data_IF_735146034715
#
_entry.id   IF_735146034715
#
_cell.length_a   1.000
_cell.length_b   1.000
_cell.length_c   1.000
_cell.angle_alpha   90.00
_cell.angle_beta   90.00
_cell.angle_gamma   90.00
#
_symmetry.space_group_name_H-M   'P 1'
#
loop_
_entity.id
_entity.type
_entity.pdbx_description
1 polymer ?
#
# COMPACT_ATOMS: atom_id res chain seq x y z
N UNK A 1 26.71 -14.69 -1.22
CA UNK A 1 25.46 -14.09 -2.02
C UNK A 1 25.33 -13.05 -1.77
N UNK A 2 24.88 -13.19 -3.59
CA UNK A 2 24.73 -12.11 -4.80
C UNK A 2 24.28 -11.09 -4.20
N UNK A 3 24.41 -10.04 -4.55
CA UNK A 3 23.55 -8.90 -4.38
C UNK A 3 22.00 -8.75 -4.26
N UNK A 4 21.96 -9.41 -5.74
CA UNK A 4 20.25 -9.89 -6.34
C UNK A 4 19.69 -10.96 -4.80
N UNK A 5 19.95 -11.77 -4.88
CA UNK A 5 19.45 -12.42 -3.69
C UNK A 5 19.50 -12.09 -2.61
N UNK A 6 20.26 -10.84 -2.27
CA UNK A 6 19.85 -9.96 -0.37
C UNK A 6 18.87 -8.80 -0.74
N UNK A 7 18.75 -8.84 -2.29
CA UNK A 7 17.32 -7.94 -2.79
C UNK A 7 16.68 -8.19 -2.60
N UNK A 8 16.14 -9.66 -3.15
CA UNK A 8 14.99 -10.32 -3.49
C UNK A 8 14.30 -11.05 -1.70
N UNK A 9 15.36 -11.11 -0.92
CA UNK A 9 15.10 -11.71 0.68
C UNK A 9 14.96 -10.35 0.99
N UNK A 10 14.94 -9.16 1.11
CA UNK A 10 14.87 -8.24 1.94
C UNK A 10 13.51 -7.76 1.15
N UNK A 11 13.26 -7.80 0.02
CA UNK A 11 11.89 -7.53 -0.80
C UNK A 11 10.84 -9.08 -0.56
N UNK A 12 11.34 -10.12 -0.08
CA UNK A 12 9.95 -10.84 0.07
C UNK A 12 9.63 -10.41 2.03
N UNK A 13 10.95 -10.78 2.94
CA UNK A 13 10.33 -9.84 4.18
C UNK A 13 9.60 -8.81 4.10
N UNK A 14 10.35 -7.72 3.39
CA UNK A 14 9.09 -6.87 3.26
C UNK A 14 7.51 -6.88 2.78
N UNK A 15 7.28 -7.94 2.39
CA UNK A 15 6.06 -8.17 1.55
C UNK A 15 4.96 -8.99 3.06
N UNK A 16 6.14 -9.91 3.55
CA UNK A 16 5.66 -10.37 5.12
C UNK A 16 4.86 -9.36 6.02
N UNK A 17 5.83 -8.37 6.25
CA UNK A 17 5.61 -7.52 7.25
C UNK A 17 4.35 -6.30 6.66
N UNK A 18 4.26 -6.30 5.71
CA UNK A 18 3.13 -5.00 4.31
C UNK A 18 1.78 -6.50 5.09
N UNK A 19 2.59 -7.75 4.72
CA UNK A 19 1.07 -8.03 4.94
C UNK A 19 0.03 -8.64 6.55
N UNK A 20 1.14 -8.17 7.47
CA UNK A 20 0.60 -8.13 8.59
C UNK A 20 -0.60 -7.28 9.22
N UNK A 21 -0.65 -5.92 7.99
CA UNK A 21 -1.84 -5.36 8.14
C UNK A 21 -3.23 -5.66 8.18
N UNK A 22 -3.30 -6.58 6.91
CA UNK A 22 -4.85 -6.95 6.22
C UNK A 22 -4.84 -7.83 7.59
N UNK A 23 -4.52 -8.77 8.14
CA UNK A 23 -4.39 -9.64 9.25
C UNK A 23 -5.21 -8.81 10.72
N UNK A 24 -4.31 -8.14 10.83
CA UNK A 24 -4.01 -7.19 11.54
C UNK A 24 -5.47 -6.27 12.02
N UNK A 25 -5.90 -5.42 10.83
CA UNK A 25 -7.25 -4.49 10.63
C UNK A 25 -8.10 -5.26 11.05
N UNK A 26 -8.08 -6.92 10.29
CA UNK A 26 -9.21 -7.77 10.08
C UNK A 26 -9.29 -8.23 12.25
N UNK A 27 -8.69 -8.59 12.65
CA UNK A 27 -8.51 -9.33 14.22
C UNK A 27 -9.23 -7.60 14.77
N UNK A 28 -8.92 -6.38 14.42
CA UNK A 28 -9.63 -4.96 15.04
C UNK A 28 -11.00 -5.22 14.41
N UNK A 29 -11.40 -5.42 13.35
CA UNK A 29 -12.78 -5.28 13.14
C UNK A 29 -13.60 -6.65 13.95
N UNK A 30 -12.75 -7.56 13.81
CA UNK A 30 -13.57 -8.69 14.25
C UNK A 30 -13.78 -8.62 16.09
N UNK A 31 -12.92 -7.56 16.85
CA UNK A 31 -13.32 -7.07 18.07
C UNK A 31 -14.40 -5.50 18.49
N UNK A 32 -14.97 -5.31 16.32
CA UNK A 32 -15.97 -4.33 16.87
C UNK A 32 -15.34 -3.32 16.72
N UNK A 33 -13.83 -2.78 16.77
CA UNK A 33 -12.98 -1.80 16.90
C UNK A 33 -13.54 -1.10 15.74
N UNK A 34 -13.70 0.43 16.23
CA UNK A 34 -13.95 1.98 15.32
C UNK A 34 -13.14 1.78 13.84
N UNK A 35 -13.36 1.39 12.87
CA UNK A 35 -12.66 1.67 11.53
C UNK A 35 -11.88 2.87 11.48
N UNK A 36 -12.45 4.32 11.94
CA UNK A 36 -11.95 5.80 12.02
C UNK A 36 -10.71 5.53 12.82
N UNK A 37 -10.67 4.81 14.04
CA UNK A 37 -9.29 4.75 14.80
C UNK A 37 -8.69 3.73 14.25
N UNK A 38 -9.20 2.69 13.57
CA UNK A 38 -7.86 2.00 12.93
C UNK A 38 -7.29 2.65 11.56
N UNK A 39 -7.65 3.47 11.01
CA UNK A 39 -7.19 4.69 9.86
C UNK A 39 -6.23 5.69 10.66
N UNK A 40 -6.72 6.14 11.73
CA UNK A 40 -6.25 7.61 11.73
C UNK A 40 -4.85 6.97 13.26
N UNK A 41 -4.99 6.36 14.08
CA UNK A 41 -3.61 5.65 14.60
C UNK A 41 -2.86 4.91 14.61
N UNK A 42 -2.78 3.99 13.29
CA UNK A 42 -1.89 4.13 12.83
C UNK A 42 -0.87 5.13 11.95
N UNK A 43 -1.39 6.15 11.13
CA UNK A 43 -0.60 7.17 10.57
C UNK A 43 -0.32 8.21 12.33
N UNK A 44 -0.92 8.41 13.23
CA UNK A 44 -0.40 8.61 14.16
C UNK A 44 0.70 7.93 15.06
N UNK A 45 0.63 6.63 14.81
CA UNK A 45 1.90 6.26 15.22
C UNK A 45 3.20 6.27 14.23
N UNK A 46 2.44 6.09 13.06
CA UNK A 46 3.55 6.40 12.42
C UNK A 46 4.57 7.51 12.43
N UNK A 47 4.14 8.33 12.22
CA UNK A 47 4.72 9.61 12.75
C UNK A 47 6.04 10.18 13.57
N UNK A 48 5.90 10.03 14.91
CA UNK A 48 6.77 9.59 15.86
C UNK A 48 8.58 8.82 15.46
N UNK A 49 7.40 7.39 14.68
CA UNK A 49 8.52 6.03 14.13
C UNK A 49 9.28 6.49 13.20
N UNK A 50 8.59 7.31 12.28
CA UNK A 50 9.27 8.34 10.90
C UNK A 50 10.08 9.00 11.28
N UNK A 51 9.90 9.79 12.23
CA UNK A 51 11.04 11.00 12.80
C UNK A 51 12.41 10.45 13.14
N UNK A 52 12.23 9.03 14.33
CA UNK A 52 13.42 8.39 14.37
C UNK A 52 14.07 8.13 13.51
N UNK A 53 13.68 7.18 12.04
CA UNK A 53 13.96 6.36 11.18
C UNK A 53 14.61 7.53 10.29
N UNK A 54 14.52 8.68 10.31
CA UNK A 54 14.83 9.56 9.28
C UNK A 54 16.20 10.49 10.28
N UNK A 55 15.94 10.21 11.37
CA UNK A 55 17.51 10.54 11.89
C UNK A 55 18.33 9.60 11.72
N UNK A 56 17.58 8.72 11.74
CA UNK A 56 18.90 7.13 11.94
C UNK A 56 19.51 7.41 10.40
N UNK A 57 18.85 7.64 9.52
CA UNK A 57 19.07 7.82 8.11
C UNK A 57 20.02 9.30 7.57
N UNK A 58 20.27 10.56 8.69
CA UNK A 58 21.25 11.57 8.72
C UNK A 58 20.01 12.49 8.02
N UNK A 59 19.49 11.81 7.67
CA UNK A 59 17.82 13.50 7.46
C UNK A 59 17.40 14.10 8.99
N UNK A 60 16.70 14.94 8.60
CA UNK A 60 16.29 16.20 9.74
C UNK A 60 14.70 16.21 9.66
N UNK A 61 14.22 16.97 10.32
CA UNK A 61 12.91 17.75 10.03
C UNK A 61 12.77 18.60 9.63
N UNK A 62 13.86 19.48 9.78
CA UNK A 62 14.17 21.06 9.25
C UNK A 62 14.26 20.91 7.40
N UNK A 63 15.12 19.54 7.00
CA UNK A 63 15.12 19.76 5.93
C UNK A 63 13.98 18.81 5.13
N UNK A 64 13.08 18.34 5.61
CA UNK A 64 11.84 18.03 5.26
C UNK A 64 10.79 19.20 5.32
N UNK A 65 10.58 19.64 5.96
CA UNK A 65 10.18 21.16 6.13
C UNK A 65 10.33 22.24 4.55
N UNK A 66 11.80 21.96 4.89
CA UNK A 66 12.36 22.36 3.40
C UNK A 66 11.58 22.14 2.43
N UNK A 67 11.53 20.81 2.00
CA UNK A 67 10.93 20.15 1.09
C UNK A 67 9.94 20.37 0.83
N UNK A 68 9.02 20.23 1.77
CA UNK A 68 7.43 20.91 1.96
C UNK A 68 7.10 22.38 1.51
N UNK A 69 8.39 22.99 1.99
CA UNK A 69 8.15 24.63 1.64
C UNK A 69 7.98 25.16 -0.02
N UNK A 70 8.69 24.60 -0.50
CA UNK A 70 9.33 24.32 -2.12
C UNK A 70 7.97 24.01 -2.84
N UNK A 71 6.81 23.34 -2.20
CA UNK A 71 5.79 23.47 -3.43
C UNK A 71 3.99 22.83 -2.22
N UNK A 72 4.13 23.55 -1.40
CA UNK A 72 3.25 23.47 0.02
C UNK A 72 2.24 22.50 -0.23
N UNK A 73 1.27 23.35 -1.84
CA UNK A 73 0.15 22.79 -2.06
C UNK A 73 -0.11 21.40 -2.99
N UNK A 74 1.43 21.38 -3.95
CA UNK A 74 1.25 19.84 -4.14
C UNK A 74 1.60 18.76 -3.65
N UNK A 75 2.29 19.07 -2.02
CA UNK A 75 2.57 18.39 -0.81
C UNK A 75 1.55 17.78 -0.27
N UNK A 76 0.68 19.10 0.07
CA UNK A 76 -0.64 18.82 1.08
C UNK A 76 -1.56 17.79 0.96
N UNK A 77 -1.77 18.32 -0.91
CA UNK A 77 -3.48 17.75 -1.81
C UNK A 77 -2.78 16.30 -1.99
N UNK A 78 -1.36 15.62 -2.68
CA UNK A 78 -1.02 14.50 -2.69
C UNK A 78 -1.00 13.62 -1.70
N UNK A 79 -0.33 14.57 -0.17
CA UNK A 79 -0.30 13.59 0.66
C UNK A 79 -1.86 13.36 1.15
N UNK A 80 -3.16 13.92 0.77
CA UNK A 80 -3.98 13.48 1.24
C UNK A 80 -4.68 12.17 0.22
N UNK A 81 -4.66 12.30 -0.70
CA UNK A 81 -4.52 11.29 -2.12
C UNK A 81 -4.02 10.09 -1.60
N UNK A 82 -2.60 10.29 -1.37
CA UNK A 82 -1.91 9.00 -1.01
C UNK A 82 -1.90 8.05 0.30
N UNK A 83 -2.31 9.18 0.99
CA UNK A 83 -2.53 7.92 2.64
C UNK A 83 -4.06 8.24 2.97
N UNK A 84 -4.92 9.84 3.07
CA UNK A 84 -5.82 9.22 3.54
C UNK A 84 -6.70 8.44 2.63
N UNK A 85 -6.86 9.25 1.51
CA UNK A 85 -7.66 8.89 0.71
C UNK A 85 -7.48 7.22 -0.07
N UNK A 86 -6.24 6.42 0.14
CA UNK A 86 -5.57 4.87 0.54
C UNK A 86 -6.26 4.56 1.32
N UNK A 87 -5.68 4.78 2.30
CA UNK A 87 -5.94 4.06 3.82
C UNK A 87 -6.93 4.10 4.40
N UNK A 88 -8.58 5.22 4.59
CA UNK A 88 -9.51 5.53 5.04
C UNK A 88 -10.23 3.94 4.52
N UNK A 89 -10.56 4.14 3.29
CA UNK A 89 -11.70 2.76 2.21
C UNK A 89 -10.78 1.86 2.88
N UNK A 90 -9.50 1.40 2.73
CA UNK A 90 -8.84 0.00 3.35
C UNK A 90 -9.64 -0.53 4.79
N UNK A 91 -9.31 0.55 5.24
CA UNK A 91 -10.12 0.11 7.10
C UNK A 91 -11.55 0.13 6.82
N UNK A 92 -12.55 1.14 6.29
CA UNK A 92 -13.75 0.49 6.39
C UNK A 92 -13.98 -0.80 5.00
N UNK A 93 -13.67 -1.28 4.23
CA UNK A 93 -13.75 -2.24 3.71
C UNK A 93 -13.38 -3.65 4.57
N UNK A 94 -12.96 -3.78 5.39
CA UNK A 94 -12.23 -4.82 6.34
C UNK A 94 -13.69 -5.06 7.32
N UNK A 95 -14.36 -4.42 7.19
CA UNK A 95 -15.91 -4.50 7.63
C UNK A 95 -17.11 -5.35 7.01
N UNK A 96 -16.44 -5.69 6.02
CA UNK A 96 -17.24 -6.32 4.83
C UNK A 96 -16.29 -7.75 4.13
N UNK A 97 -14.97 -7.30 3.62
CA UNK A 97 -14.24 -8.50 3.35
C UNK A 97 -13.02 -9.13 4.35
N UNK A 98 -12.80 -10.59 4.43
CA UNK A 98 -11.58 -10.57 5.41
C UNK A 98 -10.70 -9.72 4.39
N UNK A 99 -9.07 -9.76 5.50
CA UNK A 99 -8.03 -9.23 5.09
C UNK A 99 -7.26 -9.89 3.89
N UNK A 100 -7.43 -11.00 3.65
CA UNK A 100 -6.72 -12.09 2.28
C UNK A 100 -7.65 -11.45 1.20
N UNK A 101 -8.91 -11.05 1.16
CA UNK A 101 -9.48 -10.86 -0.14
C UNK A 101 -9.14 -9.16 -0.30
N UNK A 102 -9.27 -9.04 0.73
CA UNK A 102 -9.00 -7.19 0.83
C UNK A 102 -7.38 -6.97 0.18
N UNK A 103 -6.28 -7.75 0.37
CA UNK A 103 -5.14 -7.97 -0.09
C UNK A 103 -4.99 -8.47 -1.60
N UNK A 104 -5.77 -9.07 -1.49
CA UNK A 104 -6.26 -9.91 -3.30
C UNK A 104 -6.95 -8.84 -4.27
N UNK A 105 -7.49 -8.10 -3.52
CA UNK A 105 -8.47 -6.92 -4.58
C UNK A 105 -7.02 -5.82 -4.69
N UNK A 106 -6.37 -5.56 -3.65
CA UNK A 106 -5.39 -4.63 -3.58
C UNK A 106 -4.34 -4.68 -4.21
N UNK A 107 -4.21 -5.59 -5.53
CA UNK A 107 -2.84 -6.36 -6.37
C UNK A 107 -3.40 -5.34 -7.35
N UNK A 108 -4.93 -4.86 -7.41
CA UNK A 108 -5.24 -3.83 -8.60
C UNK A 108 -4.79 -2.61 -8.25
N UNK A 109 -3.77 -1.91 -7.72
CA UNK A 109 -3.14 -0.97 -7.57
C UNK A 109 -1.66 -0.63 -8.09
N UNK A 110 -1.42 -2.02 -8.83
CA UNK A 110 -0.38 -2.36 -9.51
C UNK A 110 -0.61 -1.92 -10.65
N UNK A 111 -1.97 -2.04 -11.34
CA UNK A 111 -2.92 -2.11 -12.73
C UNK A 111 -3.00 -0.39 -12.67
N UNK A 112 -3.67 -0.24 -11.64
CA UNK A 112 -3.70 1.60 -11.50
C UNK A 112 -2.40 2.50 -11.48
N UNK A 113 -1.30 1.48 -11.04
CA UNK A 113 -0.05 2.09 -10.96
C UNK A 113 0.23 2.46 -12.67
N UNK A 114 -0.15 1.19 -13.55
CA UNK A 114 0.72 1.31 -14.74
C UNK A 114 -0.79 2.57 -15.75
N UNK A 115 -1.32 2.41 -15.15
CA UNK A 115 -3.07 3.52 -15.93
C UNK A 115 -2.48 4.88 -15.59
N UNK A 116 -2.15 5.21 -14.03
CA UNK A 116 -2.31 6.59 -13.84
C UNK A 116 -0.70 7.14 -14.07
N UNK A 117 0.03 6.50 -15.25
CA UNK A 117 0.90 6.81 -15.55
C UNK A 117 1.21 8.18 -16.66
N UNK A 118 0.03 8.01 -17.01
CA UNK A 118 -0.15 9.52 -18.23
C UNK A 118 -0.74 10.82 -17.89
N UNK A 119 -1.32 10.65 -16.18
CA UNK A 119 -1.48 11.62 -15.59
C UNK A 119 -0.37 12.58 -15.09
N UNK A 120 0.90 11.94 -14.52
CA UNK A 120 2.07 12.55 -14.25
C UNK A 120 3.07 13.06 -15.71
N UNK A 121 3.51 14.11 -14.83
CA UNK A 121 4.07 14.79 -16.05
C UNK A 121 5.79 14.89 -15.31
N UNK A 122 6.50 14.59 -16.18
CA UNK A 122 8.11 14.98 -15.59
C UNK A 122 8.66 15.84 -16.23
N UNK A 123 9.65 16.28 -15.92
CA UNK A 123 10.06 17.66 -16.46
C UNK A 123 11.31 16.50 -17.68
N UNK A 124 11.78 16.90 -18.65
CA UNK A 124 12.48 16.35 -19.91
C UNK A 124 13.79 17.11 -19.95
N UNK A 125 15.02 16.87 -19.85
CA UNK A 125 16.11 17.83 -20.33
C UNK A 125 15.98 18.45 -21.33
N UNK A 126 15.13 18.33 -22.59
CA UNK A 126 15.23 18.54 -23.60
C UNK A 126 14.00 19.23 -24.26
N UNK A 127 12.96 19.47 -23.29
CA UNK A 127 11.67 19.79 -24.31
C UNK A 127 10.49 20.01 -23.08
N UNK A 128 10.09 20.85 -21.78
CA UNK A 128 9.49 20.62 -21.28
C UNK A 128 8.55 19.94 -20.78
N UNK A 129 7.65 19.85 -20.02
CA UNK A 129 7.13 18.78 -18.89
C UNK A 129 6.24 17.97 -20.36
N UNK A 130 7.11 16.30 -20.08
CA UNK A 130 6.19 15.45 -20.67
C UNK A 130 5.28 14.37 -20.00
N UNK A 131 3.74 14.21 -20.77
CA UNK A 131 3.39 13.25 -20.51
C UNK A 131 4.12 11.68 -20.65
N UNK A 132 4.09 10.78 -19.47
CA UNK A 132 4.22 9.79 -19.83
C UNK A 132 3.64 8.62 -20.67
N UNK A 133 3.73 7.65 -21.30
CA UNK A 133 2.76 6.97 -22.24
C UNK A 133 2.44 5.42 -20.95
N UNK A 134 1.39 5.00 -21.32
CA UNK A 134 1.14 3.73 -21.17
C UNK A 134 2.21 2.62 -21.76
N UNK A 135 2.82 1.93 -20.75
CA UNK A 135 3.63 0.91 -21.73
C UNK A 135 2.76 -0.67 -21.87
N UNK A 136 2.28 -0.10 -23.14
CA UNK A 136 1.40 -1.01 -24.12
C UNK A 136 2.19 -2.45 -23.50
N UNK A 137 3.26 -2.91 -23.89
CA UNK A 137 3.68 -4.27 -23.61
C UNK A 137 2.89 -4.64 -21.62
N UNK A 138 2.87 -3.97 -20.66
CA UNK A 138 2.31 -4.22 -20.19
C UNK A 138 0.79 -4.55 -19.70
N UNK A 139 -0.19 -4.71 -21.06
CA UNK A 139 -1.54 -5.15 -20.95
C UNK A 139 -2.20 -6.19 -20.84
N UNK A 140 -1.16 -7.39 -21.33
CA UNK A 140 -1.42 -8.69 -21.80
C UNK A 140 -1.45 -8.98 -19.94
N UNK A 141 -0.47 -8.47 -19.16
CA UNK A 141 -0.15 -9.03 -18.10
C UNK A 141 -1.06 -8.40 -17.39
N UNK A 142 -1.25 -6.62 -17.60
CA UNK A 142 -2.35 -6.37 -16.88
C UNK A 142 -3.27 -6.96 -16.21
N UNK A 143 -4.30 -7.49 -17.67
CA UNK A 143 -5.38 -8.47 -18.13
C UNK A 143 -5.78 -9.52 -17.20
N UNK A 144 -3.88 -10.63 -17.14
CA UNK A 144 -3.76 -11.30 -16.43
C UNK A 144 -4.39 -11.78 -14.82
N UNK A 145 -3.83 -10.65 -14.79
CA UNK A 145 -3.45 -10.03 -13.16
C UNK A 145 -5.55 -9.64 -12.52
N UNK A 146 -6.03 -8.73 -13.60
CA UNK A 146 -7.65 -8.41 -13.82
C UNK A 146 -8.21 -9.84 -13.68
N UNK A 147 -7.80 -11.08 -14.46
CA UNK A 147 -8.92 -11.89 -14.21
C UNK A 147 -8.45 -12.52 -13.19
N UNK A 148 -7.29 -12.83 -12.60
CA UNK A 148 -6.98 -13.08 -10.92
C UNK A 148 -7.83 -12.89 -10.29
N UNK A 149 -7.88 -11.77 -10.52
CA UNK A 149 -8.13 -10.75 -8.99
C UNK A 149 -9.85 -10.99 -8.83
N UNK A 150 -10.27 -10.87 -10.10
CA UNK A 150 -11.62 -11.20 -10.74
C UNK A 150 -12.41 -12.70 -10.20
N UNK A 151 -11.89 -13.70 -10.52
CA UNK A 151 -12.20 -15.10 -10.19
C UNK A 151 -11.95 -15.19 -8.82
N UNK A 152 -10.43 -14.90 -8.08
CA UNK A 152 -10.77 -14.88 -6.53
C UNK A 152 -12.03 -14.05 -5.90
N UNK A 153 -12.11 -12.82 -6.32
CA UNK A 153 -13.76 -12.42 -5.85
C UNK A 153 -14.82 -12.87 -6.01
N UNK A 154 -14.97 -13.35 -7.48
CA UNK A 154 -16.06 -13.99 -8.21
C UNK A 154 -16.55 -14.98 -6.75
N UNK A 155 -15.56 -15.56 -7.08
CA UNK A 155 -15.95 -16.69 -5.88
C UNK A 155 -16.14 -17.31 -4.78
N UNK A 156 -15.95 -15.80 -3.95
CA UNK A 156 -16.32 -14.98 -2.77
C UNK A 156 -17.66 -14.88 -2.77
N UNK A 157 -18.36 -14.49 -4.03
CA UNK A 157 -19.80 -14.30 -3.73
C UNK A 157 -20.52 -15.32 -3.17
N UNK A 158 -20.41 -16.76 -3.73
CA UNK A 158 -21.36 -17.56 -3.06
C UNK A 158 -21.20 -17.68 -1.34
N UNK A 159 -20.61 -17.11 -0.80
CA UNK A 159 -20.40 -17.10 1.02
C UNK A 159 -21.11 -15.87 0.87
N UNK A 160 -21.72 -14.92 0.78
CA UNK A 160 -22.18 -14.07 0.94
C UNK A 160 -23.99 -14.15 1.05
N UNK A 161 -24.73 -13.44 1.89
CA UNK A 161 -25.95 -13.69 2.12
C UNK A 161 -26.80 -12.65 0.50
N UNK A 162 -25.83 -11.20 0.83
CA UNK A 162 -26.00 -9.91 0.34
C UNK A 162 -25.05 -9.70 -0.93
N UNK A 163 -25.00 -9.11 -2.75
CA UNK A 163 -23.49 -8.79 -2.83
C UNK A 163 -23.38 -7.41 -2.94
N UNK A 164 -24.51 -6.56 -2.22
CA UNK A 164 -24.32 -4.55 -1.86
C UNK A 164 -23.16 -4.48 -0.95
N UNK A 165 -22.80 -5.18 -0.01
CA UNK A 165 -21.86 -4.74 0.64
C UNK A 165 -20.31 -5.38 -0.22
N UNK A 166 -20.16 -6.28 -0.12
CA UNK A 166 -18.79 -6.65 -1.54
C UNK A 166 -19.28 -5.84 -2.44
N UNK A 167 -19.82 -5.31 -3.15
CA UNK A 167 -19.48 -4.13 -3.89
C UNK A 167 -19.37 -3.03 -3.56
N UNK A 168 -19.72 -2.58 -2.47
CA UNK A 168 -19.10 -1.17 -1.65
C UNK A 168 -18.07 -1.30 -1.14
N UNK A 169 -17.53 -2.17 -1.09
CA UNK A 169 -16.15 -2.39 -0.64
C UNK A 169 -15.24 -2.97 -1.32
N UNK A 170 -15.35 -3.46 -2.35
CA UNK A 170 -14.27 -3.40 -3.89
C UNK A 170 -14.38 -2.09 -4.70
N UNK A 171 -15.35 -1.44 -4.28
CA UNK A 171 -15.42 0.28 -4.67
C UNK A 171 -14.55 1.10 -4.19
N UNK A 172 -14.63 0.79 -2.62
CA UNK A 172 -13.76 1.48 -1.73
C UNK A 172 -12.18 1.06 -2.00
N UNK A 173 -11.38 -0.36 -2.31
CA UNK A 173 -10.49 -0.77 -2.50
C UNK A 173 -10.12 -0.32 -3.53
N UNK A 174 -10.68 -0.33 -4.51
CA UNK A 174 -10.46 0.53 -6.04
C UNK A 174 -9.95 1.91 -5.88
N UNK A 175 -11.18 2.39 -5.16
CA UNK A 175 -10.39 4.03 -4.70
C UNK A 175 -9.24 4.22 -4.05
N UNK A 176 -9.30 3.37 -3.23
CA UNK A 176 -7.88 3.42 -2.59
C UNK A 176 -6.52 3.02 -3.37
N UNK A 177 -6.67 1.77 -4.64
CA UNK A 177 -5.99 1.17 -5.41
C UNK A 177 -5.43 2.07 -6.35
N UNK A 178 -6.53 3.38 -6.88
CA UNK A 178 -6.04 4.86 -7.48
C UNK A 178 -5.17 5.46 -6.56
N UNK A 179 -5.49 5.90 -5.36
CA UNK A 179 -5.05 7.10 -4.99
C UNK A 179 -3.73 6.67 -4.55
N UNK A 180 -3.26 5.57 -4.25
CA UNK A 180 -2.18 5.24 -3.32
C UNK A 180 -1.01 5.87 -4.59
N UNK A 181 -0.65 4.62 -5.86
CA UNK A 181 0.08 5.09 -6.88
C UNK A 181 -0.14 6.28 -7.38
N UNK A 182 -1.81 7.15 -7.83
CA UNK A 182 -1.36 7.94 -7.96
C UNK A 182 -0.62 9.71 -7.35
N UNK A 183 -1.01 9.41 -5.96
CA UNK A 183 -0.51 10.63 -5.15
C UNK A 183 1.32 10.18 -4.80
N UNK A 184 1.29 8.93 -4.97
CA UNK A 184 2.68 9.08 -4.99
C UNK A 184 3.89 9.51 -5.86
N UNK A 185 3.11 8.69 -7.22
CA UNK A 185 3.94 9.53 -8.60
C UNK A 185 3.95 11.00 -8.86
N UNK A 186 2.89 11.81 -8.43
CA UNK A 186 2.75 13.37 -8.30
C UNK A 186 3.25 13.77 -7.57
N UNK A 187 3.50 13.52 -6.47
CA UNK A 187 4.78 14.14 -5.13
C UNK A 187 6.12 13.38 -6.23
N UNK A 188 6.10 12.41 -6.36
CA UNK A 188 7.52 12.11 -7.17
C UNK A 188 7.85 12.96 -8.71
N UNK A 189 7.01 13.63 -9.15
CA UNK A 189 7.26 14.35 -10.16
C UNK A 189 7.50 16.01 -9.70
N UNK A 190 7.07 16.04 -8.23
CA UNK A 190 7.63 17.40 -7.73
C UNK A 190 9.18 17.34 -6.89
N UNK A 191 9.81 16.61 -7.01
CA UNK A 191 11.05 16.10 -6.01
C UNK A 191 11.99 16.58 -7.04
N UNK A 192 12.09 15.93 -8.27
CA UNK A 192 12.90 15.76 -9.18
C UNK A 192 14.12 14.76 -9.10
N UNK A 193 13.43 13.57 -8.18
CA UNK A 193 14.62 12.35 -7.64
C UNK A 193 15.56 13.02 -6.98
N UNK A 194 15.52 13.82 -6.08
CA UNK A 194 15.83 14.62 -4.89
C UNK A 194 15.73 13.87 -3.44
N UNK A 195 14.81 13.69 -3.19
CA UNK A 195 13.97 13.64 -1.64
C UNK A 195 14.32 12.54 -1.82
N UNK A 196 14.79 11.48 -0.44
CA UNK A 196 14.89 10.11 -0.14
C UNK A 196 13.40 10.00 0.17
N UNK A 197 13.45 8.08 0.17
CA UNK A 197 12.04 7.54 -0.08
C UNK A 197 11.42 7.87 1.95
N UNK A 198 12.48 7.85 2.64
CA UNK A 198 12.00 8.04 3.98
C UNK A 198 11.58 9.56 4.28
N UNK A 199 12.41 10.66 3.54
CA UNK A 199 12.22 12.02 3.64
C UNK A 199 10.35 12.04 2.96
N UNK A 200 10.53 11.11 1.98
CA UNK A 200 8.82 11.41 1.29
C UNK A 200 7.82 10.50 2.22
N UNK A 201 7.54 9.81 2.79
CA UNK A 201 7.09 9.41 3.80
C UNK A 201 6.65 10.19 4.95
N UNK A 202 7.73 10.92 5.64
CA UNK A 202 7.96 11.68 6.82
C UNK A 202 7.06 12.95 6.09
N UNK A 203 7.18 13.68 4.75
CA UNK A 203 6.68 14.70 4.58
C UNK A 203 5.57 14.71 4.07
N UNK A 204 4.98 13.36 3.67
CA UNK A 204 3.70 13.16 3.57
C UNK A 204 2.83 13.22 5.06
N UNK A 205 3.72 12.21 5.72
CA UNK A 205 3.06 11.72 7.30
C UNK A 205 2.69 13.55 7.84
N UNK A 206 3.76 14.40 7.48
CA UNK A 206 3.46 16.00 8.31
C UNK A 206 2.46 16.93 7.19
N UNK A 207 1.90 16.66 6.36
CA UNK A 207 1.01 16.72 5.57
C UNK A 207 -0.25 16.44 5.91
N UNK A 208 -0.26 14.93 5.94
CA UNK A 208 -1.49 14.58 6.29
C UNK A 208 -2.01 14.36 7.83
N UNK A 209 -0.81 14.72 8.61
CA UNK A 209 -1.16 14.74 10.75
C UNK A 209 -2.74 15.58 10.79
N UNK A 210 -2.57 16.73 9.90
CA UNK A 210 -4.52 17.26 10.55
C UNK A 210 -5.42 16.73 10.20
N UNK A 211 -5.47 15.63 8.92
CA UNK A 211 -6.49 14.91 8.70
C UNK A 211 -6.67 13.74 9.48
N UNK A 212 -5.85 13.30 10.07
CA UNK A 212 -5.72 12.01 10.84
C UNK A 212 -5.90 12.62 12.44
N UNK A 213 -5.78 13.50 12.69
CA UNK A 213 -6.28 14.55 14.68
C UNK A 213 -7.95 14.88 13.85
N UNK A 214 -8.06 15.00 12.63
CA UNK A 214 -9.62 15.28 12.75
C UNK A 214 -10.64 13.81 12.69
N UNK A 215 -9.64 12.84 11.99
CA UNK A 215 -10.61 11.44 11.92
C UNK A 215 -10.31 10.72 13.28
N UNK A 216 -9.50 11.10 14.11
CA UNK A 216 -9.49 10.73 15.38
C UNK A 216 -10.41 11.77 16.52
N UNK A 217 -10.50 12.35 16.32
CA UNK A 217 -11.59 13.46 16.92
C UNK A 217 -12.88 12.80 16.52
N UNK A 218 -13.15 13.06 15.11
CA UNK A 218 -14.62 12.86 14.70
C UNK A 218 -15.05 10.88 15.70
N UNK A 219 -14.00 10.23 15.21
CA UNK A 219 -14.45 9.29 15.88
C UNK A 219 -14.54 8.83 17.58
N UNK A 220 -13.89 10.03 18.50
CA UNK A 220 -13.73 9.67 19.39
C UNK A 220 -15.60 10.26 19.80
N UNK A 221 -16.56 11.86 18.91
CA UNK A 221 -17.14 12.42 19.01
C UNK A 221 -18.62 10.76 18.68
N UNK A 222 -18.23 9.61 18.35
CA UNK A 222 -18.82 8.54 17.92
C UNK A 222 -19.21 7.46 18.71
N UNK A 223 -17.86 6.85 18.71
CA UNK A 223 -17.86 5.77 19.44
C UNK A 223 -17.07 6.10 21.69
N UNK A 224 -16.62 7.07 21.91
CA UNK A 224 -15.67 7.26 23.28
C UNK A 224 -14.56 7.02 22.35
N UNK A 225 -13.53 6.54 23.46
CA UNK A 225 -12.08 6.14 23.45
C UNK A 225 -11.65 4.62 22.82
N UNK A 226 -10.85 4.77 21.77
CA UNK A 226 -10.19 3.27 21.22
C UNK A 226 -9.93 2.61 22.78
N UNK A 227 -10.12 1.03 21.67
CA UNK A 227 -9.40 0.19 23.19
C UNK A 227 -8.13 -0.05 23.53
N UNK A 228 -7.96 -0.66 23.95
CA UNK A 228 -6.19 -0.74 24.47
C UNK A 228 -6.06 -2.25 23.53
N UNK A 229 -6.58 -3.17 22.93
CA UNK A 229 -6.29 -3.74 21.87
C UNK A 229 -6.13 -3.16 20.72
N UNK A 230 -7.11 -1.98 20.35
CA UNK A 230 -7.15 -1.29 19.21
C UNK A 230 -5.52 -0.25 19.19
N UNK A 231 -5.66 0.15 20.07
CA UNK A 231 -4.19 0.76 20.39
C UNK A 231 -3.05 0.55 19.92
N UNK A 232 -3.15 -1.15 20.68
CA UNK A 232 -1.92 -1.68 20.58
C UNK A 232 -1.78 -2.58 18.89
N UNK A 233 -2.91 -3.09 18.58
CA UNK A 233 -2.90 -3.29 16.90
C UNK A 233 -2.55 -2.31 15.76
N UNK A 234 -2.94 -0.69 16.31
CA UNK A 234 -2.77 0.07 15.07
C UNK A 234 -0.97 0.41 15.24
N UNK A 235 -0.93 0.44 16.71
CA UNK A 235 0.71 0.59 16.60
C UNK A 235 1.58 -0.78 15.82
N UNK A 236 1.12 -2.20 15.86
CA UNK A 236 1.89 -2.84 15.66
C UNK A 236 1.59 -3.00 14.01
N UNK A 237 0.67 -2.32 13.43
CA UNK A 237 0.47 -2.35 11.93
C UNK A 237 1.00 -1.25 11.78
N UNK A 238 1.90 0.37 12.17
CA UNK A 238 2.54 1.61 12.03
C UNK A 238 3.85 1.02 12.19
N UNK A 239 4.47 0.05 12.82
CA UNK A 239 5.64 -0.23 13.09
C UNK A 239 5.97 -1.40 11.97
N UNK A 240 5.08 -2.69 11.89
CA UNK A 240 5.19 -3.81 10.93
C UNK A 240 5.51 -3.03 9.31
N UNK A 241 4.02 -2.24 9.01
CA UNK A 241 3.97 -2.28 7.76
C UNK A 241 4.61 -0.67 7.43
N UNK A 242 4.01 0.21 8.42
CA UNK A 242 4.94 1.36 8.25
C UNK A 242 5.82 1.79 8.18
N UNK A 243 6.54 1.13 9.05
CA UNK A 243 8.06 1.53 8.96
C UNK A 243 8.90 0.30 8.90
N UNK A 244 9.28 -1.01 9.06
CA UNK A 244 9.45 -2.33 8.62
C UNK A 244 9.68 -2.10 7.07
N UNK A 245 8.60 -2.76 6.89
CA UNK A 245 8.11 -2.87 5.60
C UNK A 245 8.94 -1.96 4.34
N UNK A 246 8.43 -0.38 4.72
CA UNK A 246 9.01 0.70 4.01
C UNK A 246 10.60 0.49 3.66
N UNK A 247 11.10 0.38 4.97
CA UNK A 247 12.52 0.45 5.08
C UNK A 247 13.05 -0.71 4.45
N UNK A 248 12.67 -2.25 4.77
CA UNK A 248 12.93 -3.15 3.75
C UNK A 248 13.17 -2.98 2.57
N UNK A 249 12.28 -2.92 1.84
CA UNK A 249 11.71 -2.31 0.76
C UNK A 249 12.28 -1.38 -0.03
N UNK A 250 12.54 -0.64 0.59
CA UNK A 250 13.45 0.57 0.09
C UNK A 250 15.26 0.02 -0.08
N UNK A 251 15.37 -0.65 0.93
CA UNK A 251 16.79 -0.74 1.40
C UNK A 251 16.61 -2.31 0.07
N UNK A 252 15.71 -2.86 -0.62
CA UNK A 252 15.96 -3.94 -1.59
C UNK A 252 16.17 -3.34 -2.95
N UNK A 253 14.99 -2.39 -2.93
CA UNK A 253 15.21 -1.50 -4.30
C UNK A 253 16.35 -0.58 -4.33
N UNK A 254 17.16 -0.13 -3.56
CA UNK A 254 18.45 0.26 -3.46
C UNK A 254 19.51 -0.26 -4.23
N UNK A 255 19.83 -1.64 -3.68
CA UNK A 255 20.39 -2.75 -3.97
C UNK A 255 20.51 -3.11 -5.54
N UNK A 256 19.13 -2.85 -6.06
CA UNK A 256 18.68 -3.49 -7.59
C UNK A 256 19.14 -2.46 -8.10
N UNK A 257 19.03 -1.30 -8.02
CA UNK A 257 18.68 0.27 -8.62
C UNK A 257 19.73 0.39 -10.07
N UNK A 258 20.89 -0.64 -9.82
CA UNK A 258 21.92 -0.81 -11.36
C UNK A 258 22.07 -1.86 -11.96
N UNK A 259 20.62 -2.64 -12.11
CA UNK A 259 20.27 -4.22 -12.77
C UNK A 259 18.41 -4.22 -12.74
N UNK A 260 18.39 -3.70 -13.79
CA UNK A 260 16.65 -3.51 -13.96
C UNK A 260 16.09 -4.78 -13.73
N UNK A 261 16.74 -5.63 -14.09
CA UNK A 261 16.35 -7.23 -13.99
C UNK A 261 16.21 -7.39 -12.36
N UNK A 262 17.18 -7.11 -12.00
CA UNK A 262 17.11 -7.19 -10.03
C UNK A 262 15.78 -6.50 -10.10
N UNK A 263 16.04 -5.12 -10.48
CA UNK A 263 14.52 -4.38 -9.81
C UNK A 263 13.31 -4.97 -9.70
N UNK A 264 13.39 -5.37 -11.04
CA UNK A 264 12.15 -5.80 -11.15
C UNK A 264 12.14 -7.22 -10.60
N UNK A 265 12.89 -8.06 -10.43
CA UNK A 265 12.78 -9.35 -9.19
C UNK A 265 12.48 -8.44 -7.70
N UNK A 266 12.61 -7.19 -7.28
CA UNK A 266 12.40 -6.76 -5.95
C UNK A 266 10.46 -6.14 -6.09
N UNK A 267 10.47 -5.38 -7.49
CA UNK A 267 8.80 -5.53 -7.34
C UNK A 267 8.22 -6.46 -7.19
N UNK A 268 8.82 -7.79 -8.04
CA UNK A 268 7.54 -8.94 -7.79
C UNK A 268 7.45 -9.32 -7.32
N UNK A 269 8.33 -9.25 -6.11
CA UNK A 269 8.03 -9.74 -4.42
C UNK A 269 6.80 -9.44 -3.54
N UNK A 270 6.65 -8.37 -4.24
CA UNK A 270 5.10 -7.80 -3.71
C UNK A 270 4.34 -8.71 -4.28
N UNK A 271 3.84 -9.29 -4.89
CA UNK A 271 3.28 -10.95 -5.61
C UNK A 271 3.07 -11.59 -3.71
N UNK A 272 4.34 -11.95 -2.92
CA UNK A 272 3.75 -12.74 -1.73
C UNK A 272 3.28 -12.08 -0.77
N UNK A 273 3.09 -10.77 -1.09
CA UNK A 273 1.86 -10.12 0.38
C UNK A 273 0.70 -10.87 0.48
N UNK A 274 -0.25 -10.94 -0.51
CA UNK A 274 -1.18 -11.61 -0.86
C UNK A 274 -0.91 -13.49 -0.12
N UNK A 275 0.29 -13.99 -0.78
CA UNK A 275 0.38 -15.04 -0.20
C UNK A 275 0.12 -15.14 1.54
N UNK A 276 1.54 -14.33 1.96
CA UNK A 276 1.28 -14.17 3.64
C UNK A 276 0.27 -13.76 3.89
N UNK A 277 -0.50 -12.83 3.52
CA UNK A 277 -1.92 -12.21 4.28
C UNK A 277 -2.93 -13.65 3.45
N UNK A 278 -3.17 -14.66 3.37
CA UNK A 278 -3.96 -15.81 3.01
C UNK A 278 -3.45 -16.91 4.07
N UNK A 279 -2.00 -16.55 4.12
CA UNK A 279 -1.08 -17.99 5.18
C UNK A 279 -1.24 -17.40 6.33
N UNK A 280 -1.17 -16.26 7.13
CA UNK A 280 -1.46 -15.83 8.52
C UNK A 280 -2.94 -15.40 8.72
N UNK A 281 -3.72 -15.53 7.67
CA UNK A 281 -5.28 -15.62 8.05
C UNK A 281 -5.61 -16.66 8.53
N UNK A 282 -4.96 -17.82 7.44
CA UNK A 282 -5.53 -19.12 8.21
C UNK A 282 -4.94 -19.36 9.21
N UNK A 283 -3.62 -19.16 9.80
CA UNK A 283 -2.59 -19.45 10.93
C UNK A 283 -3.30 -18.99 12.17
N UNK A 284 -3.60 -17.09 11.98
CA UNK A 284 -3.84 -16.76 13.31
C UNK A 284 -5.59 -16.38 13.50
N UNK A 285 -6.32 -15.97 12.01
CA UNK A 285 -8.24 -16.05 12.44
C UNK A 285 -8.29 -17.17 12.06
N UNK A 286 -8.23 -18.39 11.79
CA UNK A 286 -8.76 -19.74 11.44
C UNK A 286 -9.36 -19.59 10.33
N UNK A 287 -9.49 -18.92 9.30
CA UNK A 287 -9.62 -19.01 7.69
C UNK A 287 -9.55 -20.10 7.14
N UNK A 288 -10.49 -20.90 6.25
CA UNK A 288 -10.58 -21.98 6.02
C UNK A 288 -9.52 -21.45 4.78
N UNK A 289 -8.88 -22.97 4.19
CA UNK A 289 -8.31 -22.12 2.74
C UNK A 289 -9.27 -22.50 1.78
N UNK A 290 -8.25 -21.28 0.78
CA UNK A 290 -9.22 -20.68 -0.27
C UNK A 290 -9.58 -21.66 -1.13
N UNK A 291 -11.12 -21.61 -1.97
CA UNK A 291 -11.45 -22.67 -2.83
C UNK A 291 -10.39 -22.82 -3.74
N UNK A 292 -10.63 -24.02 -4.85
CA UNK A 292 -10.16 -24.31 -5.89
C UNK A 292 -9.79 -23.29 -6.48
N UNK A 293 -11.13 -22.35 -7.31
CA UNK A 293 -11.28 -21.44 -7.84
C UNK A 293 -10.68 -20.08 -7.69
N UNK A 294 -10.93 -19.98 -6.12
CA UNK A 294 -10.02 -18.64 -5.31
C UNK A 294 -8.53 -18.72 -5.12
N UNK A 295 -7.61 -20.31 -5.15
CA UNK A 295 -6.76 -20.54 -5.58
C UNK A 295 -5.94 -20.05 -6.89
N UNK A 296 -6.87 -20.58 -8.14
CA UNK A 296 -6.82 -20.41 -9.21
C UNK A 296 -6.20 -18.62 -9.52
N UNK A 297 -7.55 -18.01 -8.77
CA UNK A 297 -6.85 -16.69 -9.25
C UNK A 297 -6.22 -16.23 -8.77
N UNK A 298 -5.47 -16.48 -7.32
CA UNK A 298 -4.30 -15.81 -6.88
C UNK A 298 -2.75 -16.66 -7.24
N UNK A 299 -3.32 -17.95 -8.12
CA UNK A 299 -2.30 -18.30 -8.80
C UNK A 299 -1.91 -17.22 -10.27
N UNK A 300 -3.03 -16.95 -10.49
CA UNK A 300 -2.90 -16.13 -11.99
C UNK A 300 -2.87 -14.99 -11.85
N UNK A 301 -3.31 -14.06 -10.75
CA UNK A 301 -2.50 -12.53 -10.40
C UNK A 301 -0.92 -12.73 -9.70
N UNK A 302 -0.58 -14.05 -9.10
CA UNK A 302 1.02 -14.00 -8.81
C UNK A 302 1.91 -14.02 -9.97
N UNK A 303 1.34 -14.88 -11.06
CA UNK A 303 2.10 -14.88 -12.15
C UNK A 303 2.01 -13.63 -13.15
N UNK A 304 0.53 -12.92 -13.52
CA UNK A 304 0.80 -11.97 -13.71
C UNK A 304 1.44 -10.91 -13.23
N UNK A 305 1.87 -10.85 -12.62
CA UNK A 305 2.60 -9.85 -11.46
C UNK A 305 4.34 -10.12 -11.88
N UNK A 306 4.76 -11.50 -11.46
CA UNK A 306 6.02 -12.01 -11.79
C UNK A 306 6.45 -11.31 -13.52
N UNK A 307 5.23 -11.58 -14.53
CA UNK A 307 6.03 -11.59 -15.38
C UNK A 307 5.23 -10.14 -15.77
N UNK A 308 4.53 -9.14 -15.57
CA UNK A 308 4.46 -7.86 -15.49
C UNK A 308 5.81 -7.21 -14.79
N UNK A 309 6.73 -7.81 -14.16
CA UNK A 309 7.72 -7.27 -13.54
C UNK A 309 9.03 -7.93 -14.37
N UNK A 310 9.21 -8.79 -14.87
CA UNK A 310 10.38 -9.39 -15.85
C UNK A 310 9.74 -8.68 -17.31
N UNK A 311 8.71 -8.21 -17.75
CA UNK A 311 9.02 -7.86 -19.28
C UNK A 311 9.93 -7.12 -19.62
N UNK A 312 10.85 -7.38 -20.11
CA UNK A 312 11.88 -6.11 -21.00
C UNK A 312 11.75 -6.94 -22.72
#
# INVERSE_FOLDING_TARGET
>A
MSIRFKAITLGIISAFFFSITFVVNEVMANAHGYWGYTAALRYLWMLPLMLIVNKLFGSNVRHVLGIIKRDMKSWFIWSQVCFVLFYVPLCWAVNYLPGWLISATWQLTIIFGVLTTPLVRVKTQQSGYVRLKIPTKAIPWMVIILVGVFLTVASYITHLKHIAPLLFAIIAIMLAAVAYPLGNRQIMATTDGTVTASEKVLAMLICSYPTWLIIATLSYTQVGLPSAPQLLNTFIVALCSGVIATVLFFGATQLAVHDMKSLAAVEATQAMEVIFSVLLSLLFLGHALPTPAQLSGLCLMVFGIIMLSIRE
#
